data_IF_536246822379
#
_entry.id   IF_536246822379
#
_cell.length_a   1.000
_cell.length_b   1.000
_cell.length_c   1.000
_cell.angle_alpha   90.00
_cell.angle_beta   90.00
_cell.angle_gamma   90.00
#
_symmetry.space_group_name_H-M   'P 1'
#
loop_
_entity.id
_entity.type
_entity.pdbx_description
1 polymer ?
#
# COMPACT_ATOMS: atom_id res chain seq x y z
N UNK A 1 17.73 8.35 9.76
CA UNK A 1 16.83 7.61 9.71
C UNK A 1 15.37 8.13 8.90
N UNK A 2 15.12 7.05 7.64
CA UNK A 2 14.26 7.50 6.63
C UNK A 2 13.04 7.34 7.30
N UNK A 3 12.09 8.02 7.43
CA UNK A 3 10.56 7.79 7.53
C UNK A 3 10.00 8.39 6.68
N UNK A 4 8.95 7.08 6.18
CA UNK A 4 8.28 6.48 5.65
C UNK A 4 6.62 5.87 5.93
N UNK A 5 6.13 7.33 5.53
CA UNK A 5 4.62 7.27 5.62
C UNK A 5 3.57 6.33 4.30
N UNK A 6 3.43 5.64 5.07
CA UNK A 6 2.17 4.98 4.35
C UNK A 6 1.01 4.70 4.73
N UNK A 7 0.13 5.32 2.85
CA UNK A 7 -0.89 5.36 3.11
C UNK A 7 -1.82 3.68 2.40
N UNK A 8 -2.67 2.63 3.19
CA UNK A 8 -3.43 1.89 2.58
C UNK A 8 -4.78 1.59 3.27
N UNK A 9 -5.66 0.74 2.64
CA UNK A 9 -7.06 1.05 3.12
C UNK A 9 -7.27 0.33 4.18
N UNK A 10 -6.90 -0.75 3.73
CA UNK A 10 -6.47 -2.26 5.40
C UNK A 10 -5.34 -2.67 5.83
N UNK A 11 -4.63 -2.67 7.01
CA UNK A 11 -3.86 -3.28 7.71
C UNK A 11 -4.03 -4.29 8.26
N UNK A 12 -2.64 -4.68 8.97
CA UNK A 12 -2.76 -5.86 9.92
C UNK A 12 -3.69 -5.00 11.57
N UNK A 13 -4.30 -5.51 12.03
CA UNK A 13 -4.16 -7.06 12.23
C UNK A 13 -5.10 -7.78 11.08
N UNK A 14 -5.90 -7.32 10.29
CA UNK A 14 -6.81 -7.24 9.35
C UNK A 14 -6.23 -8.47 8.29
N UNK A 15 -6.48 -9.10 7.87
CA UNK A 15 -6.31 -10.39 6.50
C UNK A 15 -7.07 -10.70 5.38
N UNK A 16 -8.08 -9.83 5.52
CA UNK A 16 -9.46 -10.41 4.33
C UNK A 16 -8.90 -9.89 3.46
N UNK A 17 -7.98 -8.82 3.83
CA UNK A 17 -7.93 -8.01 1.77
C UNK A 17 -6.45 -8.66 1.29
N UNK A 18 -5.71 -9.73 2.08
CA UNK A 18 -4.84 -10.57 1.14
C UNK A 18 -3.46 -9.72 0.89
N UNK A 19 -2.86 -9.93 -0.91
CA UNK A 19 -2.06 -9.38 -0.65
C UNK A 19 -1.40 -8.34 -0.54
N UNK A 20 -1.62 -7.08 -0.47
CA UNK A 20 -1.65 -6.01 0.08
C UNK A 20 -1.21 -5.79 1.19
N UNK A 21 -1.82 -5.77 2.36
CA UNK A 21 -1.37 -5.88 3.74
C UNK A 21 -0.08 -7.02 3.65
N UNK A 22 -0.03 -8.13 2.91
CA UNK A 22 1.20 -8.61 3.47
C UNK A 22 2.27 -8.48 3.07
N UNK A 23 2.24 -7.48 1.54
CA UNK A 23 3.67 -7.01 0.75
C UNK A 23 3.84 -5.75 1.87
N UNK A 24 2.99 -5.15 2.46
CA UNK A 24 3.47 -3.90 2.96
C UNK A 24 4.02 -4.42 4.29
N UNK A 25 3.75 -5.45 5.12
CA UNK A 25 4.13 -5.76 6.35
C UNK A 25 5.22 -6.59 6.15
N UNK A 26 5.59 -7.00 4.61
CA UNK A 26 6.78 -7.59 4.30
C UNK A 26 7.86 -6.71 4.31
N UNK A 27 7.66 -5.57 3.80
CA UNK A 27 8.35 -4.16 3.45
C UNK A 27 8.72 -3.59 4.55
N UNK A 28 7.82 -3.55 5.34
CA UNK A 28 8.75 -2.38 6.82
C UNK A 28 9.34 -4.09 7.78
N UNK A 29 8.89 -5.49 7.71
CA UNK A 29 9.60 -6.11 8.46
C UNK A 29 11.68 -6.19 7.60
N UNK A 30 11.01 -6.06 5.98
CA UNK A 30 12.49 -5.85 5.56
C UNK A 30 14.02 -4.59 5.79
N UNK A 31 12.99 -3.76 5.76
CA UNK A 31 13.78 -2.82 6.10
C UNK A 31 13.83 -1.92 7.64
N UNK A 32 14.69 -2.15 8.38
CA UNK A 32 14.89 -2.16 9.41
C UNK A 32 15.52 -0.72 10.13
N UNK A 33 16.11 0.02 8.87
CA UNK A 33 16.88 0.79 8.90
C UNK A 33 15.81 2.72 8.65
N UNK A 34 14.13 2.03 8.31
CA UNK A 34 13.22 3.29 7.69
C UNK A 34 12.39 3.02 9.31
N UNK A 35 12.20 4.28 9.42
CA UNK A 35 10.94 4.45 10.14
C UNK A 35 9.93 4.60 10.01
N UNK A 36 8.86 4.44 9.82
CA UNK A 36 7.47 3.60 9.42
C UNK A 36 6.60 4.08 9.95
N UNK A 37 5.45 5.27 9.28
CA UNK A 37 4.00 5.51 9.88
C UNK A 37 3.03 5.04 9.41
N UNK A 38 2.12 3.70 9.39
CA UNK A 38 0.95 3.43 8.63
C UNK A 38 -0.24 4.03 8.57
N UNK A 39 -0.96 4.57 7.44
CA UNK A 39 -2.15 5.46 8.29
C UNK A 39 -3.11 4.42 7.54
N UNK A 40 -4.39 3.80 8.50
CA UNK A 40 -5.35 2.68 7.45
C UNK A 40 -6.62 2.90 8.55
N UNK A 41 -7.65 2.19 8.15
CA UNK A 41 -8.86 2.14 8.71
C UNK A 41 -8.98 0.83 9.54
N UNK A 42 -9.98 1.56 10.91
CA UNK A 42 -9.70 0.74 12.36
C UNK A 42 -10.36 -0.59 11.97
N UNK A 43 -10.96 -0.77 10.58
CA UNK A 43 -12.12 -2.26 10.50
C UNK A 43 -11.17 -2.90 9.20
N UNK A 44 -11.62 -4.26 9.40
CA UNK A 44 -10.77 -4.50 8.21
C UNK A 44 -11.91 -4.92 6.98
N UNK A 45 -11.09 -5.61 5.69
CA UNK A 45 -12.16 -5.68 4.32
C UNK A 45 -13.24 -6.18 4.26
N UNK A 46 -14.18 -5.51 4.65
CA UNK A 46 -16.09 -6.01 4.18
C UNK A 46 -16.20 -6.35 5.69
N UNK A 47 -15.58 -5.90 6.85
CA UNK A 47 -15.78 -6.16 8.32
C UNK A 47 -16.94 -4.36 8.60
N UNK A 48 -17.73 -4.59 9.62
CA UNK A 48 -17.97 -3.40 10.30
C UNK A 48 -17.78 -2.77 11.62
N UNK A 49 -17.16 -4.17 12.05
CA UNK A 49 -16.48 -4.07 13.54
C UNK A 49 -15.26 -3.40 13.19
N UNK A 50 -14.37 -2.78 14.39
CA UNK A 50 -13.74 -2.21 14.93
C UNK A 50 -12.39 -3.43 15.31
N UNK A 51 -10.87 -2.88 14.92
CA UNK A 51 -10.50 -4.05 15.64
C UNK A 51 -10.60 -4.09 16.86
N UNK A 52 -10.16 -5.32 17.66
CA UNK A 52 -10.53 -5.11 19.09
C UNK A 52 -9.20 -4.92 19.68
N UNK A 53 -8.97 -4.41 21.06
CA UNK A 53 -8.19 -3.86 21.58
C UNK A 53 -6.76 -3.27 21.23
N UNK A 54 -7.44 -2.17 19.94
CA UNK A 54 -6.84 -1.24 19.20
C UNK A 54 -7.73 -0.16 19.58
N UNK A 55 -6.94 1.16 20.35
CA UNK A 55 -6.99 2.50 20.61
C UNK A 55 -7.31 3.28 18.93
N UNK A 56 -8.08 4.13 18.36
CA UNK A 56 -8.27 4.41 17.18
C UNK A 56 -8.00 5.58 17.30
N UNK A 57 -8.05 6.51 15.95
CA UNK A 57 -7.23 7.78 15.93
C UNK A 57 -5.80 8.48 17.24
N UNK A 58 -5.14 7.18 17.12
CA UNK A 58 -3.94 7.79 17.54
C UNK A 58 -2.92 6.49 16.98
N UNK A 59 -1.86 7.06 17.29
CA UNK A 59 -1.11 6.28 16.96
C UNK A 59 -0.16 5.20 17.75
N UNK A 60 -0.36 3.70 17.43
CA UNK A 60 -0.36 2.54 17.96
C UNK A 60 1.06 2.13 17.49
N UNK A 61 2.28 1.73 18.45
CA UNK A 61 2.99 0.74 18.15
C UNK A 61 3.08 -0.45 17.59
N UNK A 62 3.55 -0.93 16.44
CA UNK A 62 3.36 -2.08 15.78
C UNK A 62 4.29 -2.81 16.03
N UNK A 63 5.49 -1.85 15.43
CA UNK A 63 7.00 -2.64 15.84
C UNK A 63 7.62 -2.17 15.95
N UNK A 64 9.26 -1.71 16.27
CA UNK A 64 10.69 -1.55 16.96
C UNK A 64 10.69 0.03 16.15
N UNK A 65 10.20 -0.56 14.56
CA UNK A 65 10.54 0.82 13.66
C UNK A 65 9.20 0.67 12.83
N UNK A 66 8.11 0.64 13.40
CA UNK A 66 6.50 0.76 12.86
C UNK A 66 5.21 1.00 13.63
N UNK A 67 4.58 2.38 13.59
CA UNK A 67 3.52 3.06 14.45
C UNK A 67 2.26 3.09 13.08
N UNK A 68 0.95 2.40 13.71
CA UNK A 68 -0.23 2.34 12.55
C UNK A 68 -1.10 3.42 12.93
N UNK A 69 -1.84 4.22 12.49
CA UNK A 69 -2.92 4.92 12.69
C UNK A 69 -4.33 4.50 12.11
N UNK A 70 -4.90 3.78 13.38
CA UNK A 70 -6.32 2.94 12.91
C UNK A 70 -6.90 4.28 12.60
N UNK A 71 -7.88 4.34 11.53
CA UNK A 71 -8.73 6.14 11.36
C UNK A 71 -9.89 5.64 11.48
N UNK A 72 -10.95 5.99 12.21
CA UNK A 72 -12.66 5.55 11.99
C UNK A 72 -13.01 6.10 11.08
N UNK A 73 -13.77 5.66 10.29
CA UNK A 73 -14.63 6.40 9.23
C UNK A 73 -15.29 7.74 9.63
N UNK A 74 -15.67 8.06 10.62
CA UNK A 74 -16.14 9.66 11.25
C UNK A 74 -14.60 10.39 10.97
N UNK A 75 -13.70 9.76 11.24
CA UNK A 75 -12.45 10.69 11.59
C UNK A 75 -11.63 10.96 10.10
N UNK A 76 -12.35 9.87 9.37
CA UNK A 76 -11.26 9.97 7.95
C UNK A 76 -11.54 11.11 6.89
N UNK A 77 -10.68 11.38 7.15
CA UNK A 77 -10.96 12.92 5.92
C UNK A 77 -9.40 13.43 5.64
N UNK A 78 -9.79 14.29 4.20
CA UNK A 78 -8.31 14.59 3.85
C UNK A 78 -7.94 15.86 4.79
N UNK A 79 -8.89 16.27 5.79
CA UNK A 79 -7.64 17.04 6.52
C UNK A 79 -6.75 16.46 7.42
N UNK A 80 -7.64 15.01 8.28
CA UNK A 80 -6.77 14.14 9.20
C UNK A 80 -5.37 13.87 8.40
N UNK A 81 -5.55 13.24 6.93
CA UNK A 81 -4.29 12.87 6.34
C UNK A 81 -3.44 13.89 6.42
N UNK A 82 -3.79 15.54 5.86
CA UNK A 82 -2.43 16.40 6.22
C UNK A 82 -1.98 17.05 7.33
N UNK A 83 -3.17 16.87 8.32
CA UNK A 83 -2.53 17.16 9.56
C UNK A 83 -1.52 15.91 10.27
N UNK A 84 -1.87 14.54 9.96
CA UNK A 84 -1.18 13.35 10.28
C UNK A 84 0.82 13.61 9.55
N UNK A 85 0.57 13.80 8.22
CA UNK A 85 1.51 14.31 7.17
C UNK A 85 2.54 15.47 7.91
N UNK A 86 1.44 16.42 8.23
CA UNK A 86 2.85 17.37 9.19
C UNK A 86 3.19 16.83 9.99
N UNK A 87 2.35 16.50 10.85
CA UNK A 87 2.86 16.25 12.31
C UNK A 87 4.66 15.45 12.54
N UNK A 88 3.91 14.44 11.70
CA UNK A 88 5.29 13.37 11.22
C UNK A 88 6.32 13.86 10.26
N UNK A 89 6.25 14.45 9.22
CA UNK A 89 7.10 14.93 8.35
C UNK A 89 8.00 14.29 7.98
N UNK A 90 7.34 12.95 7.20
CA UNK A 90 7.62 11.93 6.25
C UNK A 90 8.91 12.48 5.45
N UNK A 91 9.82 11.61 5.33
CA UNK A 91 10.38 12.16 3.61
C UNK A 91 10.16 11.29 2.77
N UNK A 92 9.18 10.26 2.55
CA UNK A 92 9.04 9.50 1.57
C UNK A 92 6.71 9.36 1.99
N UNK A 93 6.38 9.37 1.08
CA UNK A 93 4.79 9.31 0.54
C UNK A 93 4.78 8.09 -0.19
N UNK A 94 4.38 6.79 0.73
CA UNK A 94 4.22 6.06 -0.12
C UNK A 94 2.47 5.44 -0.18
N UNK A 95 2.53 5.49 -1.34
CA UNK A 95 0.39 5.14 -1.52
C UNK A 95 0.03 3.62 -2.04
N UNK A 96 -0.26 2.93 -1.43
CA UNK A 96 -0.61 1.68 -1.81
C UNK A 96 -1.64 1.32 -2.25
N UNK A 97 -2.21 1.20 -3.44
CA UNK A 97 -3.28 1.31 -4.43
C UNK A 97 -3.67 2.60 -5.36
N UNK A 98 -4.33 2.53 -6.33
CA UNK A 98 -4.68 4.05 -7.48
C UNK A 98 -6.30 4.60 -7.38
N UNK A 99 -7.03 3.95 -6.74
CA UNK A 99 -8.21 3.96 -6.51
C UNK A 99 -9.24 4.60 -5.49
N UNK A 100 -8.67 4.61 -4.63
CA UNK A 100 -9.18 4.96 -3.03
C UNK A 100 -9.69 6.08 -3.16
N UNK A 101 -10.40 6.78 -2.67
CA UNK A 101 -10.36 8.11 -2.43
C UNK A 101 -9.59 8.32 -1.32
N UNK A 102 -9.28 7.83 -0.08
CA UNK A 102 -9.06 8.10 1.32
C UNK A 102 -7.32 8.03 0.75
N UNK A 103 -7.54 6.79 0.83
CA UNK A 103 -5.99 6.45 0.91
C UNK A 103 -4.97 6.17 -0.13
N UNK A 104 -5.31 7.25 -1.52
CA UNK A 104 -4.76 6.69 -2.97
C UNK A 104 -5.21 8.60 -3.08
N UNK A 105 -6.38 8.85 -3.37
CA UNK A 105 -6.35 9.94 -3.94
C UNK A 105 -6.24 11.54 -3.03
N UNK A 106 -6.30 11.44 -1.83
CA UNK A 106 -6.12 12.48 -1.43
C UNK A 106 -4.55 12.32 -0.76
N UNK A 107 -4.29 11.50 -0.24
CA UNK A 107 -2.13 11.53 -0.20
C UNK A 107 -1.76 12.03 -1.29
N UNK A 108 -2.31 11.72 -2.26
CA UNK A 108 -1.60 11.70 -3.77
C UNK A 108 -1.63 13.44 -4.04
N UNK A 109 -2.84 13.91 -4.07
CA UNK A 109 -3.24 14.86 -4.05
C UNK A 109 -2.31 16.66 -2.78
N UNK A 110 -2.17 15.78 -1.67
CA UNK A 110 -1.91 16.47 -0.55
C UNK A 110 -0.57 16.08 -1.07
N UNK A 111 0.40 15.32 -1.00
CA UNK A 111 2.08 15.05 -1.23
C UNK A 111 2.61 15.75 -2.39
N UNK A 112 1.19 15.77 -4.00
CA UNK A 112 1.70 16.96 -4.34
C UNK A 112 2.14 18.31 -4.50
N UNK A 113 0.95 19.06 -3.35
CA UNK A 113 0.64 20.60 -2.61
C UNK A 113 1.62 21.03 -1.56
N UNK A 114 2.43 20.07 -1.49
CA UNK A 114 3.78 20.16 -0.47
C UNK A 114 4.94 19.69 -1.19
N UNK A 115 4.93 19.34 -2.37
CA UNK A 115 5.76 18.91 -3.18
C UNK A 115 6.79 17.86 -2.43
N UNK A 116 5.98 16.51 -2.00
CA UNK A 116 6.59 15.81 -1.07
C UNK A 116 6.93 14.38 -1.89
N UNK A 117 8.34 13.88 -1.99
CA UNK A 117 8.40 12.58 -3.10
C UNK A 117 7.71 11.51 -2.17
N UNK A 118 6.52 11.21 -3.61
CA UNK A 118 5.95 9.98 -3.55
C UNK A 118 6.05 8.68 -4.50
N UNK A 119 5.90 8.02 -3.86
CA UNK A 119 5.87 6.17 -4.13
C UNK A 119 4.07 6.23 -4.58
N UNK A 120 4.28 5.27 -5.37
CA UNK A 120 2.48 4.61 -6.08
C UNK A 120 3.01 3.41 -6.39
N UNK A 121 2.52 2.30 -4.97
CA UNK A 121 2.19 0.97 -5.56
C UNK A 121 0.85 0.64 -6.42
N UNK A 122 0.78 0.36 -7.88
CA UNK A 122 -0.60 0.22 -8.37
C UNK A 122 -1.10 -1.11 -8.30
N UNK A 123 -0.09 -2.42 -7.76
CA UNK A 123 -0.74 -3.48 -6.69
C UNK A 123 -1.81 -4.49 -8.25
N UNK A 124 -1.27 -4.34 -9.50
CA UNK A 124 -1.74 -5.15 -10.28
C UNK A 124 -3.42 -4.44 -10.91
N UNK A 125 -3.22 -3.16 -10.31
CA UNK A 125 -4.90 -2.29 -10.80
C UNK A 125 -5.04 -2.18 -11.91
N UNK A 126 -3.77 -1.43 -13.01
CA UNK A 126 -3.87 -1.23 -14.24
C UNK A 126 -3.80 -2.57 -15.30
N UNK A 127 -3.73 -3.53 -14.56
CA UNK A 127 -3.92 -4.77 -15.81
C UNK A 127 -5.07 -4.87 -16.54
N UNK A 128 -4.86 -5.60 -17.52
CA UNK A 128 -6.08 -5.73 -18.47
C UNK A 128 -7.25 -6.17 -17.88
N UNK A 129 -7.11 -7.28 -17.38
CA UNK A 129 -8.14 -8.03 -16.14
C UNK A 129 -8.69 -7.03 -15.49
N UNK A 130 -7.95 -6.15 -14.64
CA UNK A 130 -8.56 -5.27 -13.48
C UNK A 130 -9.26 -4.33 -13.82
N UNK A 131 -8.35 -3.67 -15.41
CA UNK A 131 -9.30 -2.94 -15.88
C UNK A 131 -10.73 -3.14 -16.98
N UNK A 132 -11.01 -4.24 -16.94
CA UNK A 132 -12.38 -4.92 -17.13
C UNK A 132 -13.22 -5.29 -16.67
N UNK A 133 -13.38 -4.54 -15.17
CA UNK A 133 -14.15 -4.57 -13.90
C UNK A 133 -14.49 -3.16 -13.64
N UNK A 134 -15.87 -3.20 -14.54
CA UNK A 134 -16.47 -1.38 -14.15
C UNK A 134 -15.53 -0.78 -15.53
N UNK A 135 -15.54 -0.81 -16.63
CA UNK A 135 -14.61 -0.60 -17.33
C UNK A 135 -14.79 0.80 -17.67
N UNK A 136 -15.65 1.21 -17.49
CA UNK A 136 -16.25 2.71 -17.89
C UNK A 136 -16.02 4.21 -16.66
N UNK A 137 -16.16 2.94 -15.71
CA UNK A 137 -16.02 4.05 -14.56
C UNK A 137 -14.01 4.58 -14.42
N UNK A 138 -13.12 3.52 -14.78
CA UNK A 138 -11.91 3.45 -14.75
C UNK A 138 -11.37 3.98 -15.65
N UNK A 139 -11.78 4.01 -17.01
CA UNK A 139 -11.68 4.60 -17.86
C UNK A 139 -11.52 6.18 -17.88
N UNK A 140 -12.56 6.71 -17.53
CA UNK A 140 -12.90 7.86 -16.87
C UNK A 140 -12.07 8.49 -16.08
N UNK A 141 -11.99 7.68 -14.82
CA UNK A 141 -11.08 8.25 -13.61
C UNK A 141 -9.60 8.66 -14.66
N UNK A 142 -9.57 7.51 -15.12
CA UNK A 142 -7.91 7.33 -15.45
C UNK A 142 -7.53 8.41 -16.22
N UNK A 143 -8.73 8.36 -17.61
CA UNK A 143 -8.22 10.04 -18.44
C UNK A 143 -8.01 11.54 -17.86
N UNK A 144 -8.91 11.40 -16.77
CA UNK A 144 -8.58 12.43 -15.98
C UNK A 144 -7.75 12.57 -15.53
N UNK A 145 -7.50 11.79 -14.66
CA UNK A 145 -6.20 11.70 -13.63
C UNK A 145 -5.26 11.85 -14.68
N UNK A 146 -4.61 11.36 -15.83
CA UNK A 146 -3.60 12.21 -16.89
C UNK A 146 -4.33 13.53 -17.23
N UNK A 147 -4.87 13.93 -17.95
CA UNK A 147 -5.37 15.17 -18.13
C UNK A 147 -4.86 16.32 -17.02
N UNK A 148 -4.91 15.54 -15.59
CA UNK A 148 -4.75 16.71 -14.95
C UNK A 148 -3.31 16.87 -14.16
N UNK A 149 -2.63 16.03 -14.87
CA UNK A 149 -0.97 15.22 -14.63
C UNK A 149 -0.65 14.44 -13.17
N UNK A 150 -1.30 14.40 -12.62
CA UNK A 150 -1.68 13.81 -11.13
C UNK A 150 -0.29 12.87 -10.45
N UNK A 151 -0.01 12.26 -12.09
CA UNK A 151 0.99 11.79 -11.67
C UNK A 151 2.22 11.79 -11.52
N UNK A 152 2.30 12.82 -12.84
CA UNK A 152 3.82 13.73 -13.36
C UNK A 152 5.22 13.43 -12.24
N UNK A 153 5.07 13.70 -11.27
CA UNK A 153 6.01 13.96 -10.16
C UNK A 153 6.37 12.65 -9.20
N UNK A 154 5.32 11.47 -9.94
CA UNK A 154 5.91 10.01 -9.20
C UNK A 154 6.41 9.18 -9.24
N UNK A 155 7.05 8.10 -8.63
CA UNK A 155 7.27 7.23 -8.55
C UNK A 155 6.62 5.82 -8.74
N UNK A 156 6.18 4.93 -9.64
CA UNK A 156 5.84 4.10 -9.55
C UNK A 156 6.39 3.02 -9.12
N UNK A 157 6.05 1.96 -8.03
CA UNK A 157 6.84 0.87 -7.61
C UNK A 157 5.32 -0.13 -8.42
N UNK A 158 6.54 -0.96 -9.13
CA UNK A 158 5.83 -2.19 -9.82
C UNK A 158 6.55 -3.22 -9.37
N UNK A 159 5.59 -4.45 -9.54
CA UNK A 159 6.32 -5.66 -8.49
C UNK A 159 6.88 -6.86 -9.82
N UNK A 160 6.97 -6.22 -10.86
CA UNK A 160 7.16 -6.96 -11.85
C UNK A 160 7.06 -6.23 -13.58
N UNK A 161 8.11 -6.84 -14.03
CA UNK A 161 8.38 -5.81 -15.86
C UNK A 161 6.70 -5.84 -16.29
N UNK A 162 5.83 -6.59 -16.02
CA UNK A 162 4.71 -6.98 -16.85
C UNK A 162 3.74 -5.41 -16.08
N UNK A 163 3.60 -5.40 -15.12
CA UNK A 163 3.08 -4.50 -14.17
C UNK A 163 3.63 -3.25 -14.44
N UNK A 164 5.47 -2.98 -15.02
CA UNK A 164 5.44 -1.50 -15.10
C UNK A 164 4.83 -1.53 -16.92
N UNK A 165 5.09 -2.54 -17.68
CA UNK A 165 4.21 -2.25 -18.46
C UNK A 165 2.80 -1.82 -18.80
N UNK A 166 2.40 -2.47 -17.96
CA UNK A 166 1.06 -2.04 -17.83
C UNK A 166 0.27 -1.06 -16.80
N UNK A 167 1.37 -0.01 -16.47
CA UNK A 167 1.62 1.04 -15.98
C UNK A 167 1.67 2.17 -17.07
N UNK A 168 2.98 2.12 -17.67
CA UNK A 168 3.24 2.77 -18.75
C UNK A 168 1.90 2.85 -19.94
N UNK A 169 1.10 1.65 -20.46
CA UNK A 169 0.48 1.77 -21.72
C UNK A 169 -0.79 2.52 -20.97
N UNK A 170 -1.42 2.27 -19.59
CA UNK A 170 -2.33 3.38 -19.17
C UNK A 170 -2.00 4.81 -18.99
N UNK A 171 -1.01 5.06 -18.03
CA UNK A 171 -0.41 6.70 -18.02
C UNK A 171 0.46 7.50 -18.51
N UNK A 172 0.76 6.33 -19.62
CA UNK A 172 1.99 7.22 -20.37
C UNK A 172 3.18 6.45 -20.13
N UNK A 173 3.88 6.49 -21.30
CA UNK A 173 5.53 5.81 -21.51
C UNK A 173 6.85 6.91 -20.91
N UNK A 174 6.35 7.31 -20.55
CA UNK A 174 7.30 8.72 -19.68
C UNK A 174 7.05 8.24 -18.10
N UNK A 175 6.36 7.93 -17.68
CA UNK A 175 5.76 7.69 -15.95
C UNK A 175 7.03 7.06 -15.47
N UNK A 176 7.77 7.53 -14.30
CA UNK A 176 8.96 6.66 -14.36
C UNK A 176 8.21 5.66 -13.18
N UNK A 177 8.35 4.41 -13.50
CA UNK A 177 8.56 2.85 -13.09
C UNK A 177 9.38 2.05 -12.57
N UNK A 178 10.12 1.98 -11.77
CA UNK A 178 10.69 1.14 -10.49
C UNK A 178 10.53 -0.05 -10.34
N UNK A 179 10.94 -1.14 -10.64
CA UNK A 179 10.74 -2.43 -11.05
C UNK A 179 11.14 -2.84 -9.43
N UNK A 180 10.51 -3.35 -8.28
CA UNK A 180 11.10 -4.08 -7.10
C UNK A 180 9.80 -5.07 -7.14
N UNK A 181 10.23 -6.76 -6.56
CA UNK A 181 9.76 -7.88 -6.47
C UNK A 181 9.38 -7.30 -4.98
N UNK A 182 7.86 -8.17 -4.60
CA UNK A 182 7.76 -8.09 -3.44
C UNK A 182 8.82 -8.78 -2.49
N UNK A 183 8.45 -8.65 -1.04
CA UNK A 183 9.86 -9.41 -0.42
C UNK A 183 8.71 -10.37 0.24
N UNK A 184 8.94 -11.63 0.17
CA UNK A 184 9.12 -12.94 0.75
C UNK A 184 9.03 -13.11 2.44
N UNK A 185 7.92 -13.59 3.36
CA UNK A 185 8.49 -13.08 4.85
C UNK A 185 9.50 -14.25 4.69
N UNK A 186 10.43 -13.65 5.55
CA UNK A 186 11.91 -14.45 6.16
C UNK A 186 10.63 -15.46 6.70
N UNK A 187 10.53 -16.54 6.77
CA UNK A 187 10.33 -17.46 7.38
C UNK A 187 11.83 -17.85 8.01
N UNK A 188 12.26 -17.70 9.46
CA UNK A 188 13.11 -18.50 9.96
C UNK A 188 12.52 -20.09 10.22
N UNK A 189 12.67 -20.88 8.87
CA UNK A 189 12.44 -22.40 8.84
C UNK A 189 13.84 -22.80 9.69
N UNK A 190 13.62 -23.36 11.00
CA UNK A 190 14.54 -24.17 11.44
C UNK A 190 14.46 -25.63 10.21
N UNK A 191 15.27 -26.16 10.03
CA UNK A 191 15.07 -27.40 8.94
C UNK A 191 14.35 -28.11 9.79
N UNK A 192 13.45 -28.63 9.95
CA UNK A 192 12.69 -29.61 10.21
C UNK A 192 12.62 -31.08 8.81
N UNK A 193 13.57 -31.71 9.56
CA UNK A 193 13.57 -33.17 8.97
C UNK A 193 12.67 -33.95 8.78
N UNK A 194 11.87 -33.67 7.76
CA UNK A 194 10.64 -34.44 7.47
C UNK A 194 11.17 -35.66 7.15
N UNK A 195 11.15 -36.90 8.17
CA UNK A 195 11.23 -38.30 8.06
C UNK A 195 10.40 -38.47 6.28
N UNK A 196 10.92 -38.97 5.40
CA UNK A 196 9.77 -39.07 4.13
C UNK A 196 9.79 -40.83 4.73
N UNK A 197 9.00 -40.98 4.47
CA UNK A 197 8.65 -42.70 4.52
C UNK A 197 8.51 -42.91 2.64
N UNK A 198 9.62 -43.96 2.47
CA UNK A 198 9.44 -44.16 0.70
C UNK A 198 8.12 -45.16 0.21
N UNK A 199 8.10 -44.02 -1.39
CA UNK A 199 6.63 -44.02 -1.79
C UNK A 199 5.14 -43.66 -1.47
N UNK A 200 5.39 -42.48 -0.44
CA UNK A 200 3.67 -41.57 0.08
C UNK A 200 4.62 -40.30 -0.65
N UNK A 201 3.96 -39.67 -1.54
CA UNK A 201 3.43 -38.24 -2.22
C UNK A 201 2.30 -37.61 -1.08
N UNK A 202 2.68 -36.74 -0.04
CA UNK A 202 1.83 -35.95 0.41
C UNK A 202 1.81 -34.17 -0.25
N UNK A 203 0.79 -33.98 -0.77
CA UNK A 203 0.57 -32.59 -1.19
C UNK A 203 -0.02 -31.99 0.15
N UNK A 204 0.49 -30.78 0.34
CA UNK A 204 0.20 -30.22 1.38
C UNK A 204 -0.37 -28.76 0.73
#
# INVERSE_FOLDING_TARGET
MTRVFITIDWFLPGTNSGGPVRSVANLIAAMPECQFYVFTRNTDYCATEAYEGITPNTWVRFSEHCEVYYCTEQNLSKATIAAQLKAIAPDVLYINGIYSKAFSRWPLAIGRQIGMRTVVAARGMLSPHALGVKPFKKYLFLTWMRWLSAYAHVIFHATSEVEKTDIQKVLGGQMNVQVVPNLARLKQLAPQAISKEEGLLKLV
#
